data_IF_808015859954
#
_entry.id   IF_808015859954
#
_cell.length_a   1.000
_cell.length_b   1.000
_cell.length_c   1.000
_cell.angle_alpha   90.00
_cell.angle_beta   90.00
_cell.angle_gamma   90.00
#
_symmetry.space_group_name_H-M   'P 1'
#
loop_
_entity.id
_entity.type
_entity.pdbx_description
1 polymer ?
2 non-polymer ?
3 non-polymer ?
4 water ?
#
# COMPACT_ATOMS: atom_id res chain seq x y z
N UNK A 19 -3.43 14.43 1.35
CA UNK A 19 -2.81 13.12 1.76
C UNK A 19 -1.31 13.33 2.07
N UNK A 20 -1.01 13.84 3.27
CA UNK A 20 0.35 14.20 3.71
C UNK A 20 0.65 13.65 5.10
N UNK A 21 -0.35 13.23 5.89
CA UNK A 21 -0.16 12.66 7.26
C UNK A 21 -0.45 11.16 7.19
N UNK A 22 0.29 10.35 7.94
CA UNK A 22 0.01 8.91 8.13
C UNK A 22 -0.49 8.71 9.56
N UNK A 23 -1.64 8.05 9.69
CA UNK A 23 -2.26 7.69 10.98
C UNK A 23 -2.30 6.17 11.07
N UNK A 24 -2.36 5.64 12.29
CA UNK A 24 -2.66 4.21 12.53
C UNK A 24 -4.02 3.90 11.92
N UNK A 25 -4.08 2.91 11.03
CA UNK A 25 -5.31 2.47 10.37
C UNK A 25 -6.36 1.99 11.39
N UNK A 26 -5.95 1.46 12.54
CA UNK A 26 -6.87 0.88 13.55
C UNK A 26 -7.52 1.94 14.44
N UNK A 27 -6.85 3.04 14.76
CA UNK A 27 -7.33 3.99 15.81
C UNK A 27 -7.18 5.47 15.42
N UNK A 28 -6.38 5.82 14.41
CA UNK A 28 -6.22 7.21 13.96
C UNK A 28 -5.09 7.95 14.64
N UNK A 29 -4.34 7.31 15.54
CA UNK A 29 -3.11 7.90 16.15
C UNK A 29 -2.20 8.47 15.04
N UNK A 30 -1.73 9.72 15.21
CA UNK A 30 -0.75 10.38 14.31
C UNK A 30 0.58 9.62 14.38
N UNK A 31 1.12 9.18 13.25
CA UNK A 31 2.36 8.35 13.24
C UNK A 31 3.47 9.09 12.49
N UNK A 32 3.22 9.56 11.27
CA UNK A 32 4.29 10.10 10.43
C UNK A 32 3.71 10.97 9.32
N UNK A 33 4.59 11.44 8.44
CA UNK A 33 4.28 12.42 7.37
C UNK A 33 4.95 11.91 6.10
N UNK A 34 4.34 12.13 4.94
CA UNK A 34 4.96 11.87 3.63
C UNK A 34 6.30 12.63 3.54
N UNK A 35 6.36 13.86 4.06
CA UNK A 35 7.59 14.69 4.15
C UNK A 35 8.75 13.90 4.79
N UNK A 36 8.46 12.94 5.69
CA UNK A 36 9.47 12.20 6.48
C UNK A 36 9.85 10.86 5.83
N UNK A 37 9.36 10.56 4.63
CA UNK A 37 9.81 9.35 3.89
C UNK A 37 11.32 9.44 3.66
N UNK A 38 11.99 8.29 3.73
CA UNK A 38 13.47 8.15 3.60
C UNK A 38 13.79 7.12 2.52
N UNK A 39 14.34 7.49 1.36
CA UNK A 39 14.80 6.49 0.39
C UNK A 39 16.08 5.74 0.81
N UNK A 40 15.95 4.69 1.65
CA UNK A 40 17.05 3.78 2.08
C UNK A 40 17.44 2.89 0.90
N UNK A 41 18.72 2.93 0.50
CA UNK A 41 19.23 2.18 -0.66
C UNK A 41 18.58 2.61 -1.97
N UNK A 42 18.02 3.84 -2.02
CA UNK A 42 17.45 4.44 -3.24
C UNK A 42 15.94 4.30 -3.34
N UNK A 43 15.28 3.64 -2.39
CA UNK A 43 13.80 3.46 -2.40
C UNK A 43 13.27 3.59 -0.98
N UNK A 44 12.11 4.25 -0.81
CA UNK A 44 11.40 4.30 0.50
C UNK A 44 10.64 3.00 0.75
N UNK A 45 10.30 2.24 -0.31
CA UNK A 45 9.55 0.95 -0.21
C UNK A 45 10.52 -0.23 -0.29
N UNK A 46 10.43 -1.15 0.66
CA UNK A 46 11.16 -2.45 0.68
C UNK A 46 10.15 -3.56 0.96
N UNK A 47 10.07 -4.56 0.09
CA UNK A 47 9.19 -5.74 0.31
C UNK A 47 10.07 -6.84 0.92
N UNK A 48 9.74 -7.28 2.12
CA UNK A 48 10.61 -8.16 2.94
C UNK A 48 9.75 -9.27 3.56
N UNK A 49 10.40 -10.36 3.98
CA UNK A 49 9.76 -11.45 4.74
C UNK A 49 10.56 -11.76 6.01
N UNK A 50 9.84 -12.05 7.08
CA UNK A 50 10.40 -12.50 8.38
C UNK A 50 10.60 -14.02 8.32
N UNK A 51 11.27 -14.63 9.32
CA UNK A 51 11.50 -16.07 9.32
C UNK A 51 10.23 -16.92 9.31
N UNK A 52 9.09 -16.36 9.74
CA UNK A 52 7.78 -17.05 9.74
C UNK A 52 7.13 -16.95 8.34
N UNK A 53 7.78 -16.29 7.37
CA UNK A 53 7.36 -16.26 5.96
C UNK A 53 6.32 -15.19 5.70
N UNK A 54 6.03 -14.35 6.68
CA UNK A 54 5.10 -13.20 6.54
C UNK A 54 5.80 -12.14 5.66
N UNK A 55 5.09 -11.63 4.66
CA UNK A 55 5.56 -10.53 3.77
C UNK A 55 5.06 -9.21 4.34
N UNK A 56 5.92 -8.21 4.35
CA UNK A 56 5.61 -6.82 4.75
C UNK A 56 6.08 -5.92 3.61
N UNK A 57 5.21 -5.01 3.20
CA UNK A 57 5.58 -3.85 2.35
C UNK A 57 5.95 -2.73 3.31
N UNK A 58 7.25 -2.50 3.47
CA UNK A 58 7.80 -1.57 4.51
C UNK A 58 8.14 -0.25 3.82
N UNK A 59 7.65 0.85 4.39
CA UNK A 59 8.03 2.22 4.02
C UNK A 59 9.00 2.75 5.07
N UNK A 60 10.13 3.29 4.63
CA UNK A 60 11.18 3.85 5.50
C UNK A 60 10.89 5.33 5.75
N UNK A 61 10.89 5.71 7.02
CA UNK A 61 10.68 7.09 7.51
C UNK A 61 11.89 7.48 8.35
N UNK A 62 12.36 8.72 8.18
CA UNK A 62 13.40 9.33 9.03
C UNK A 62 12.87 9.48 10.45
N UNK A 63 11.56 9.74 10.58
CA UNK A 63 10.94 10.19 11.83
C UNK A 63 9.54 9.58 11.93
N UNK A 64 9.10 9.27 13.14
CA UNK A 64 7.69 8.90 13.45
C UNK A 64 7.42 9.30 14.88
N UNK A 65 6.14 9.37 15.23
CA UNK A 65 5.68 9.66 16.60
C UNK A 65 4.53 8.70 16.93
N UNK A 66 4.05 8.76 18.17
CA UNK A 66 2.85 8.05 18.65
C UNK A 66 3.05 6.55 18.72
N UNK A 67 4.30 6.09 18.61
CA UNK A 67 4.64 4.64 18.67
C UNK A 67 5.05 4.30 20.09
N UNK A 68 5.09 3.00 20.39
CA UNK A 68 5.69 2.46 21.62
C UNK A 68 6.67 1.38 21.16
N UNK A 69 7.95 1.54 21.47
CA UNK A 69 9.02 0.60 21.10
C UNK A 69 9.11 -0.45 22.20
N UNK A 70 9.12 -1.72 21.83
CA UNK A 70 9.00 -2.86 22.79
C UNK A 70 10.34 -3.60 22.81
N UNK A 71 10.88 -3.82 24.02
CA UNK A 71 12.10 -4.62 24.24
C UNK A 71 13.35 -3.84 23.92
N UNK A 72 14.47 -4.55 23.75
CA UNK A 72 15.80 -3.99 23.45
C UNK A 72 16.20 -4.41 22.03
N UNK A 73 17.01 -3.58 21.33
CA UNK A 73 17.32 -3.82 19.92
C UNK A 73 17.94 -5.21 19.69
N UNK A 74 17.65 -5.80 18.54
CA UNK A 74 18.22 -7.07 18.05
C UNK A 74 18.73 -6.90 16.62
N UNK A 75 19.89 -7.48 16.30
CA UNK A 75 20.46 -7.55 14.94
C UNK A 75 20.01 -8.81 14.18
N UNK A 76 19.34 -9.75 14.84
CA UNK A 76 18.93 -11.05 14.25
C UNK A 76 17.92 -10.84 13.12
N UNK A 77 18.22 -11.33 11.91
CA UNK A 77 17.34 -11.31 10.72
C UNK A 77 17.03 -9.87 10.30
N UNK A 78 17.86 -8.88 10.63
CA UNK A 78 17.65 -7.47 10.21
C UNK A 78 17.64 -7.41 8.69
N UNK A 79 16.64 -6.74 8.12
CA UNK A 79 16.51 -6.52 6.65
C UNK A 79 17.49 -5.44 6.19
N UNK A 80 18.05 -4.67 7.12
CA UNK A 80 18.91 -3.52 6.82
C UNK A 80 20.26 -3.72 7.51
N UNK A 81 21.29 -3.95 6.70
CA UNK A 81 22.66 -4.32 7.17
C UNK A 81 23.18 -3.21 8.08
N UNK A 82 23.68 -3.58 9.27
CA UNK A 82 24.28 -2.66 10.24
C UNK A 82 23.25 -2.08 11.21
N UNK A 83 21.97 -2.44 11.09
CA UNK A 83 20.90 -1.90 11.95
C UNK A 83 20.31 -3.00 12.83
N UNK A 84 20.09 -2.65 14.09
CA UNK A 84 19.34 -3.48 15.08
C UNK A 84 17.90 -2.96 15.09
N UNK A 85 16.92 -3.83 15.28
CA UNK A 85 15.50 -3.43 15.24
C UNK A 85 14.87 -3.58 16.62
N UNK A 86 13.87 -2.75 16.89
CA UNK A 86 12.91 -2.93 17.99
C UNK A 86 11.51 -2.87 17.36
N UNK A 87 10.62 -3.73 17.82
CA UNK A 87 9.20 -3.71 17.39
C UNK A 87 8.58 -2.37 17.80
N UNK A 88 7.86 -1.76 16.86
CA UNK A 88 7.13 -0.49 17.05
C UNK A 88 5.62 -0.80 17.03
N UNK A 89 4.95 -0.57 18.15
CA UNK A 89 3.48 -0.65 18.26
C UNK A 89 2.90 0.75 18.16
N UNK A 90 1.65 0.86 17.72
CA UNK A 90 0.83 2.05 17.94
C UNK A 90 0.80 2.28 19.45
N UNK A 91 1.23 3.47 19.89
CA UNK A 91 1.23 3.87 21.31
C UNK A 91 -0.16 3.97 21.86
N UNK A 92 -1.18 4.10 21.00
CA UNK A 92 -2.59 4.22 21.45
C UNK A 92 -3.23 2.82 21.54
N UNK A 93 -3.23 2.05 20.45
CA UNK A 93 -4.06 0.82 20.34
C UNK A 93 -3.21 -0.46 20.40
N UNK A 94 -1.87 -0.35 20.34
CA UNK A 94 -0.97 -1.52 20.48
C UNK A 94 -0.83 -2.32 19.19
N UNK A 95 -1.41 -1.86 18.07
CA UNK A 95 -1.30 -2.50 16.74
C UNK A 95 0.17 -2.49 16.30
N UNK A 96 0.65 -3.59 15.71
CA UNK A 96 2.06 -3.67 15.24
C UNK A 96 2.20 -2.85 13.95
N UNK A 97 2.93 -1.74 13.99
CA UNK A 97 3.01 -0.80 12.83
C UNK A 97 4.35 -0.93 12.10
N UNK A 98 5.36 -1.54 12.74
CA UNK A 98 6.66 -1.82 12.09
C UNK A 98 7.78 -1.89 13.11
N UNK A 99 8.91 -1.25 12.80
CA UNK A 99 10.17 -1.40 13.56
C UNK A 99 10.91 -0.08 13.62
N UNK A 100 11.59 0.19 14.73
CA UNK A 100 12.64 1.23 14.81
C UNK A 100 13.98 0.53 14.57
N UNK A 101 14.83 1.14 13.76
CA UNK A 101 16.19 0.68 13.42
C UNK A 101 17.20 1.63 14.05
N UNK A 102 18.25 1.09 14.66
CA UNK A 102 19.29 1.87 15.37
C UNK A 102 20.62 1.15 15.19
N UNK A 103 21.71 1.80 15.62
CA UNK A 103 23.05 1.19 15.71
C UNK A 103 23.78 1.24 14.39
N UNK A 104 23.20 1.88 13.36
CA UNK A 104 23.79 1.94 12.02
C UNK A 104 24.33 3.35 11.75
N UNK A 105 24.54 3.67 10.48
CA UNK A 105 25.29 4.88 10.03
C UNK A 105 24.58 5.48 8.83
N UNK A 106 24.41 6.81 8.82
CA UNK A 106 23.91 7.57 7.65
C UNK A 106 22.64 6.91 7.11
N UNK A 107 21.52 6.94 7.85
CA UNK A 107 21.46 7.52 9.20
C UNK A 107 21.73 6.48 10.30
N UNK A 108 21.94 6.95 11.53
CA UNK A 108 22.11 6.10 12.72
C UNK A 108 20.81 5.32 12.99
N UNK A 109 19.65 5.95 12.80
CA UNK A 109 18.31 5.43 13.18
C UNK A 109 17.30 5.81 12.10
N UNK A 110 16.24 5.01 11.97
CA UNK A 110 15.07 5.29 11.10
C UNK A 110 13.94 4.32 11.47
N UNK A 111 12.79 4.51 10.84
CA UNK A 111 11.60 3.65 11.05
C UNK A 111 11.26 2.93 9.76
N UNK A 112 10.95 1.64 9.89
CA UNK A 112 10.35 0.83 8.82
C UNK A 112 8.91 0.54 9.20
N UNK A 113 7.95 1.20 8.55
CA UNK A 113 6.52 1.06 8.90
C UNK A 113 5.80 0.25 7.83
N UNK A 114 4.87 -0.59 8.24
CA UNK A 114 4.10 -1.47 7.34
C UNK A 114 3.02 -0.62 6.66
N UNK A 115 3.18 -0.36 5.37
CA UNK A 115 2.33 0.58 4.59
C UNK A 115 0.84 0.30 4.87
N UNK A 116 0.42 -0.96 4.84
CA UNK A 116 -1.03 -1.31 4.89
C UNK A 116 -1.59 -1.16 6.31
N UNK A 117 -0.78 -0.80 7.30
CA UNK A 117 -1.26 -0.60 8.69
C UNK A 117 -1.40 0.91 8.96
N UNK A 118 -1.10 1.74 7.94
CA UNK A 118 -1.24 3.22 8.01
C UNK A 118 -2.37 3.66 7.09
N UNK A 119 -3.02 4.77 7.42
CA UNK A 119 -3.98 5.50 6.56
C UNK A 119 -3.39 6.88 6.28
N UNK A 120 -3.42 7.27 5.00
CA UNK A 120 -2.86 8.54 4.52
C UNK A 120 -4.01 9.54 4.39
N UNK A 121 -3.80 10.78 4.82
CA UNK A 121 -4.85 11.80 4.69
C UNK A 121 -4.37 13.21 4.99
N UNK A 122 -5.29 14.19 4.94
CA UNK A 122 -4.93 15.59 5.17
C UNK A 122 -4.38 15.86 6.59
N UNK A 123 -3.44 16.79 6.68
CA UNK A 123 -2.93 17.41 7.93
C UNK A 123 -4.09 18.01 8.73
N UNK B 19 -9.19 -13.26 -16.62
CA UNK B 19 -10.20 -12.14 -16.61
C UNK B 19 -11.20 -12.38 -15.47
N UNK B 20 -11.12 -11.56 -14.41
CA UNK B 20 -12.19 -11.47 -13.39
C UNK B 20 -12.70 -10.02 -13.30
N UNK B 21 -13.91 -9.85 -12.79
CA UNK B 21 -14.57 -8.52 -12.70
C UNK B 21 -14.93 -8.26 -11.25
N UNK B 22 -15.13 -6.99 -10.96
CA UNK B 22 -15.62 -6.47 -9.69
C UNK B 22 -17.05 -5.97 -9.91
N UNK B 23 -17.95 -6.49 -9.09
CA UNK B 23 -19.38 -6.15 -9.09
C UNK B 23 -19.69 -5.34 -7.84
N UNK B 24 -20.70 -4.50 -7.93
CA UNK B 24 -21.33 -3.84 -6.76
C UNK B 24 -21.79 -4.95 -5.80
N UNK B 25 -21.33 -4.91 -4.55
CA UNK B 25 -21.67 -5.94 -3.52
C UNK B 25 -23.18 -5.90 -3.22
N UNK B 26 -23.83 -4.76 -3.41
CA UNK B 26 -25.26 -4.54 -3.06
C UNK B 26 -26.19 -5.09 -4.16
N UNK B 27 -25.85 -5.02 -5.45
CA UNK B 27 -26.82 -5.36 -6.53
C UNK B 27 -26.23 -6.23 -7.65
N UNK B 28 -24.91 -6.39 -7.73
CA UNK B 28 -24.27 -7.35 -8.66
C UNK B 28 -23.92 -6.75 -10.02
N UNK B 29 -24.19 -5.46 -10.21
CA UNK B 29 -23.82 -4.72 -11.44
C UNK B 29 -22.30 -4.83 -11.65
N UNK B 30 -21.86 -5.13 -12.88
CA UNK B 30 -20.44 -5.08 -13.31
C UNK B 30 -19.94 -3.64 -13.21
N UNK B 31 -18.86 -3.43 -12.46
CA UNK B 31 -18.32 -2.06 -12.23
C UNK B 31 -16.95 -1.94 -12.89
N UNK B 32 -16.06 -2.90 -12.71
CA UNK B 32 -14.68 -2.78 -13.22
C UNK B 32 -14.05 -4.17 -13.35
N UNK B 33 -12.82 -4.21 -13.83
CA UNK B 33 -12.10 -5.45 -14.21
C UNK B 33 -10.74 -5.42 -13.51
N UNK B 34 -10.24 -6.59 -13.12
CA UNK B 34 -8.88 -6.74 -12.58
C UNK B 34 -7.87 -6.19 -13.59
N UNK B 35 -8.10 -6.39 -14.90
CA UNK B 35 -7.26 -5.88 -16.00
C UNK B 35 -7.06 -4.36 -15.86
N UNK B 36 -8.01 -3.65 -15.26
CA UNK B 36 -8.02 -2.17 -15.16
C UNK B 36 -7.41 -1.67 -13.85
N UNK B 37 -6.89 -2.55 -12.99
CA UNK B 37 -6.17 -2.10 -11.78
C UNK B 37 -5.02 -1.17 -12.19
N UNK B 38 -4.85 -0.09 -11.44
CA UNK B 38 -3.93 1.03 -11.77
C UNK B 38 -3.03 1.31 -10.58
N UNK B 39 -1.71 1.02 -10.65
CA UNK B 39 -0.82 1.32 -9.53
C UNK B 39 -0.47 2.81 -9.44
N UNK B 40 -1.34 3.62 -8.83
CA UNK B 40 -1.12 5.07 -8.57
C UNK B 40 -0.08 5.22 -7.47
N UNK B 41 1.02 5.93 -7.72
CA UNK B 41 2.14 6.11 -6.77
C UNK B 41 2.81 4.79 -6.43
N UNK B 42 2.68 3.77 -7.28
CA UNK B 42 3.36 2.47 -7.13
C UNK B 42 2.47 1.38 -6.53
N UNK B 43 1.23 1.69 -6.12
CA UNK B 43 0.31 0.69 -5.52
C UNK B 43 -1.11 0.91 -6.03
N UNK B 44 -1.86 -0.16 -6.30
CA UNK B 44 -3.32 -0.06 -6.63
C UNK B 44 -4.15 0.13 -5.34
N UNK B 45 -3.62 -0.27 -4.16
CA UNK B 45 -4.33 -0.12 -2.86
C UNK B 45 -3.81 1.13 -2.13
N UNK B 46 -4.72 1.99 -1.70
CA UNK B 46 -4.45 3.18 -0.86
C UNK B 46 -5.40 3.13 0.34
N UNK B 47 -4.85 3.03 1.56
CA UNK B 47 -5.68 3.23 2.78
C UNK B 47 -5.58 4.71 3.12
N UNK B 48 -6.72 5.38 3.17
CA UNK B 48 -6.83 6.85 3.23
C UNK B 48 -7.88 7.20 4.29
N UNK B 49 -7.82 8.43 4.80
CA UNK B 49 -8.86 9.01 5.68
C UNK B 49 -9.25 10.39 5.12
N UNK B 50 -10.54 10.71 5.24
CA UNK B 50 -11.13 12.01 4.83
C UNK B 50 -11.03 12.96 6.01
N UNK B 51 -11.36 14.26 5.83
CA UNK B 51 -11.27 15.23 6.92
C UNK B 51 -12.16 14.89 8.13
N UNK B 52 -13.20 14.07 7.93
CA UNK B 52 -14.10 13.65 9.03
C UNK B 52 -13.48 12.45 9.79
N UNK B 53 -12.33 11.94 9.34
CA UNK B 53 -11.61 10.84 10.01
C UNK B 53 -12.13 9.46 9.62
N UNK B 54 -13.00 9.37 8.62
CA UNK B 54 -13.46 8.05 8.08
C UNK B 54 -12.33 7.43 7.26
N UNK B 55 -12.01 6.17 7.52
CA UNK B 55 -10.93 5.41 6.83
C UNK B 55 -11.55 4.55 5.73
N UNK B 56 -10.95 4.57 4.55
CA UNK B 56 -11.38 3.78 3.37
C UNK B 56 -10.17 3.04 2.83
N UNK B 57 -10.37 1.79 2.42
CA UNK B 57 -9.38 1.03 1.63
C UNK B 57 -9.81 1.11 0.17
N UNK B 58 -9.08 1.93 -0.59
CA UNK B 58 -9.37 2.30 -2.00
C UNK B 58 -8.49 1.46 -2.93
N UNK B 59 -9.10 0.83 -3.92
CA UNK B 59 -8.38 0.24 -5.08
C UNK B 59 -8.55 1.17 -6.30
N UNK B 60 -7.46 1.46 -6.98
CA UNK B 60 -7.43 2.36 -8.17
C UNK B 60 -7.62 1.53 -9.44
N UNK B 61 -8.58 1.98 -10.25
CA UNK B 61 -8.92 1.39 -11.57
C UNK B 61 -8.84 2.50 -12.61
N UNK B 62 -8.30 2.21 -13.80
CA UNK B 62 -8.24 3.13 -14.96
C UNK B 62 -9.66 3.52 -15.39
N UNK B 63 -10.57 2.56 -15.43
CA UNK B 63 -11.93 2.73 -15.99
C UNK B 63 -12.93 2.02 -15.07
N UNK B 64 -14.19 2.35 -15.23
CA UNK B 64 -15.32 1.70 -14.55
C UNK B 64 -16.55 1.90 -15.43
N UNK B 65 -17.59 1.11 -15.14
CA UNK B 65 -18.91 1.26 -15.78
C UNK B 65 -19.97 1.10 -14.69
N UNK B 66 -21.18 1.52 -15.03
CA UNK B 66 -22.40 1.31 -14.24
C UNK B 66 -22.44 2.18 -13.00
N UNK B 67 -21.57 3.18 -12.91
CA UNK B 67 -21.57 4.15 -11.78
C UNK B 67 -22.37 5.39 -12.18
N UNK B 68 -22.72 6.22 -11.22
CA UNK B 68 -23.29 7.57 -11.43
C UNK B 68 -22.43 8.53 -10.63
N UNK B 69 -21.79 9.48 -11.29
CA UNK B 69 -20.93 10.49 -10.64
C UNK B 69 -21.82 11.67 -10.27
N UNK B 70 -21.72 12.18 -9.05
CA UNK B 70 -22.62 13.25 -8.58
C UNK B 70 -21.76 14.45 -8.16
N UNK B 71 -22.22 15.65 -8.50
CA UNK B 71 -21.59 16.91 -8.09
C UNK B 71 -20.58 17.36 -9.14
N UNK B 72 -20.12 18.61 -9.01
CA UNK B 72 -19.00 19.14 -9.81
C UNK B 72 -17.72 18.67 -9.16
N UNK B 73 -16.65 18.42 -9.95
CA UNK B 73 -15.36 18.01 -9.38
C UNK B 73 -14.86 19.02 -8.34
N UNK B 74 -14.16 18.53 -7.32
CA UNK B 74 -13.53 19.33 -6.25
C UNK B 74 -12.07 18.88 -6.10
N UNK B 75 -11.16 19.83 -5.92
CA UNK B 75 -9.73 19.60 -5.61
C UNK B 75 -9.47 19.51 -4.11
N UNK B 76 -10.45 19.90 -3.28
CA UNK B 76 -10.30 20.00 -1.80
C UNK B 76 -10.03 18.62 -1.20
N UNK B 77 -8.92 18.47 -0.49
CA UNK B 77 -8.56 17.26 0.30
C UNK B 77 -8.43 16.03 -0.61
N UNK B 78 -8.08 16.24 -1.87
CA UNK B 78 -7.85 15.12 -2.82
C UNK B 78 -6.74 14.22 -2.27
N UNK B 79 -6.94 12.91 -2.26
CA UNK B 79 -5.91 11.92 -1.87
C UNK B 79 -4.83 11.81 -2.94
N UNK B 80 -5.09 12.31 -4.14
CA UNK B 80 -4.17 12.20 -5.31
C UNK B 80 -3.89 13.60 -5.86
N UNK B 81 -2.65 14.06 -5.66
CA UNK B 81 -2.19 15.42 -6.01
C UNK B 81 -2.43 15.67 -7.52
N UNK B 82 -3.05 16.79 -7.86
CA UNK B 82 -3.31 17.21 -9.25
C UNK B 82 -4.63 16.70 -9.78
N UNK B 83 -5.39 15.96 -8.97
CA UNK B 83 -6.70 15.39 -9.39
C UNK B 83 -7.83 16.05 -8.59
N UNK B 84 -8.92 16.38 -9.27
CA UNK B 84 -10.22 16.73 -8.67
C UNK B 84 -11.08 15.46 -8.57
N UNK B 85 -11.92 15.36 -7.55
CA UNK B 85 -12.74 14.14 -7.33
C UNK B 85 -14.22 14.48 -7.47
N UNK B 86 -14.99 13.46 -7.85
CA UNK B 86 -16.47 13.45 -7.79
C UNK B 86 -16.87 12.13 -7.13
N UNK B 87 -17.89 12.16 -6.28
CA UNK B 87 -18.44 10.95 -5.61
C UNK B 87 -19.05 10.05 -6.67
N UNK B 88 -18.76 8.75 -6.58
CA UNK B 88 -19.26 7.70 -7.48
C UNK B 88 -20.25 6.79 -6.74
N UNK B 89 -21.51 6.76 -7.20
CA UNK B 89 -22.54 5.82 -6.69
C UNK B 89 -22.72 4.68 -7.68
N UNK B 90 -23.20 3.54 -7.20
CA UNK B 90 -23.74 2.50 -8.10
C UNK B 90 -24.89 3.13 -8.88
N UNK B 91 -24.83 3.09 -10.21
CA UNK B 91 -25.86 3.65 -11.11
C UNK B 91 -27.17 2.90 -10.97
N UNK B 92 -27.12 1.67 -10.46
CA UNK B 92 -28.29 0.78 -10.34
C UNK B 92 -28.95 0.97 -8.97
N UNK B 93 -28.21 0.84 -7.87
CA UNK B 93 -28.78 0.75 -6.50
C UNK B 93 -28.42 1.98 -5.65
N UNK B 94 -27.53 2.87 -6.10
CA UNK B 94 -27.23 4.15 -5.42
C UNK B 94 -26.22 4.04 -4.29
N UNK B 95 -25.67 2.85 -4.01
CA UNK B 95 -24.66 2.63 -2.95
C UNK B 95 -23.37 3.42 -3.28
N UNK B 96 -22.74 4.05 -2.28
CA UNK B 96 -21.47 4.80 -2.44
C UNK B 96 -20.32 3.81 -2.70
N UNK B 97 -19.71 3.83 -3.89
CA UNK B 97 -18.68 2.84 -4.27
C UNK B 97 -17.29 3.46 -4.31
N UNK B 98 -17.17 4.78 -4.35
CA UNK B 98 -15.87 5.49 -4.31
C UNK B 98 -15.93 6.84 -4.99
N UNK B 99 -14.91 7.13 -5.80
CA UNK B 99 -14.70 8.48 -6.40
C UNK B 99 -14.12 8.34 -7.79
N UNK B 100 -14.50 9.25 -8.68
CA UNK B 100 -13.82 9.48 -9.97
C UNK B 100 -12.85 10.65 -9.79
N UNK B 101 -11.66 10.51 -10.34
CA UNK B 101 -10.57 11.52 -10.33
C UNK B 101 -10.37 12.03 -11.76
N UNK B 102 -10.18 13.34 -11.93
CA UNK B 102 -9.95 13.95 -13.26
C UNK B 102 -9.05 15.18 -13.12
N UNK B 103 -8.62 15.72 -14.26
CA UNK B 103 -7.89 17.00 -14.37
C UNK B 103 -6.40 16.80 -14.12
N UNK B 104 -5.94 15.55 -14.05
CA UNK B 104 -4.51 15.22 -13.93
C UNK B 104 -3.94 14.76 -15.29
N UNK B 105 -2.76 14.14 -15.24
CA UNK B 105 -2.00 13.65 -16.41
C UNK B 105 -1.42 12.27 -16.08
N UNK B 106 -1.46 11.38 -17.06
CA UNK B 106 -0.83 10.03 -17.01
C UNK B 106 -1.21 9.35 -15.70
N UNK B 107 -2.49 8.95 -15.52
CA UNK B 107 -3.55 9.24 -16.49
C UNK B 107 -4.30 10.54 -16.18
N UNK B 108 -5.09 11.01 -17.14
CA UNK B 108 -5.95 12.21 -16.97
C UNK B 108 -7.03 11.92 -15.92
N UNK B 109 -7.60 10.71 -15.94
CA UNK B 109 -8.75 10.30 -15.08
C UNK B 109 -8.55 8.88 -14.61
N UNK B 110 -9.16 8.51 -13.49
CA UNK B 110 -9.18 7.14 -12.94
C UNK B 110 -10.20 7.09 -11.81
N UNK B 111 -10.46 5.89 -11.32
CA UNK B 111 -11.39 5.65 -10.20
C UNK B 111 -10.63 5.14 -8.97
N UNK B 112 -11.03 5.64 -7.81
CA UNK B 112 -10.72 5.04 -6.50
C UNK B 112 -11.97 4.39 -5.95
N UNK B 113 -12.03 3.06 -5.97
CA UNK B 113 -13.24 2.34 -5.53
C UNK B 113 -12.95 1.67 -4.18
N UNK B 114 -13.96 1.64 -3.31
CA UNK B 114 -13.85 1.07 -1.95
C UNK B 114 -13.89 -0.45 -2.08
N UNK B 115 -12.75 -1.11 -1.84
CA UNK B 115 -12.58 -2.55 -2.04
C UNK B 115 -13.69 -3.33 -1.34
N UNK B 116 -14.07 -2.96 -0.11
CA UNK B 116 -15.05 -3.70 0.72
C UNK B 116 -16.46 -3.64 0.14
N UNK B 117 -16.71 -2.75 -0.82
CA UNK B 117 -18.08 -2.59 -1.38
C UNK B 117 -18.16 -3.28 -2.75
N UNK B 118 -17.08 -3.95 -3.15
CA UNK B 118 -16.99 -4.73 -4.42
C UNK B 118 -16.92 -6.21 -4.09
N UNK B 119 -17.45 -7.04 -4.98
CA UNK B 119 -17.27 -8.51 -4.98
C UNK B 119 -16.53 -8.87 -6.25
N UNK B 120 -15.46 -9.66 -6.15
CA UNK B 120 -14.67 -10.12 -7.30
C UNK B 120 -15.17 -11.51 -7.71
N UNK B 121 -15.32 -11.75 -9.01
CA UNK B 121 -15.79 -13.04 -9.53
C UNK B 121 -15.47 -13.21 -11.01
N UNK B 122 -15.79 -14.38 -11.61
CA UNK B 122 -15.56 -14.61 -13.03
C UNK B 122 -16.34 -13.65 -13.93
N UNK B 123 -15.73 -13.26 -15.06
CA UNK B 123 -16.31 -12.46 -16.16
C UNK B 123 -17.57 -13.15 -16.70
N UNK C 18 19.01 -10.98 7.59
CA UNK C 18 17.71 -11.59 7.18
C UNK C 18 17.29 -11.17 5.79
N UNK C 19 18.28 -10.98 4.90
CA UNK C 19 18.10 -10.74 3.44
C UNK C 19 19.06 -11.66 2.68
N UNK C 20 18.89 -12.98 2.86
CA UNK C 20 19.68 -14.07 2.23
C UNK C 20 18.90 -14.65 1.05
N UNK C 21 17.68 -15.13 1.31
CA UNK C 21 16.77 -15.73 0.26
C UNK C 21 16.02 -14.60 -0.45
N UNK C 22 15.92 -14.69 -1.78
CA UNK C 22 15.15 -13.77 -2.67
C UNK C 22 13.92 -14.52 -3.20
N UNK C 23 12.75 -13.87 -3.14
CA UNK C 23 11.45 -14.44 -3.55
C UNK C 23 10.65 -13.42 -4.37
N UNK C 24 9.71 -13.91 -5.16
CA UNK C 24 8.68 -13.12 -5.88
C UNK C 24 7.90 -12.27 -4.86
N UNK C 25 7.81 -10.96 -5.10
CA UNK C 25 7.11 -9.98 -4.24
C UNK C 25 5.61 -10.31 -4.24
N UNK C 26 5.08 -10.83 -5.36
CA UNK C 26 3.62 -11.03 -5.59
C UNK C 26 3.12 -12.24 -4.80
N UNK C 27 3.78 -13.41 -4.92
CA UNK C 27 3.28 -14.69 -4.34
C UNK C 27 4.27 -15.28 -3.32
N UNK C 28 5.56 -14.94 -3.38
CA UNK C 28 6.56 -15.41 -2.40
C UNK C 28 7.30 -16.67 -2.85
N UNK C 29 7.10 -17.13 -4.09
CA UNK C 29 7.89 -18.22 -4.72
C UNK C 29 9.39 -17.97 -4.49
N UNK C 30 10.11 -18.98 -3.97
CA UNK C 30 11.59 -18.97 -3.81
C UNK C 30 12.23 -18.86 -5.21
N UNK C 31 13.05 -17.83 -5.43
CA UNK C 31 13.74 -17.60 -6.73
C UNK C 31 15.25 -17.85 -6.54
N UNK C 32 15.97 -16.96 -5.84
CA UNK C 32 17.44 -17.05 -5.65
C UNK C 32 17.86 -16.39 -4.33
N UNK C 65 15.90 -20.68 -9.26
CA UNK C 65 14.79 -21.67 -9.37
C UNK C 65 13.45 -20.93 -9.37
N UNK C 66 12.37 -21.64 -9.68
CA UNK C 66 10.98 -21.18 -9.49
C UNK C 66 10.49 -20.29 -10.63
N UNK C 67 11.21 -20.20 -11.74
CA UNK C 67 10.84 -19.39 -12.94
C UNK C 67 10.37 -20.31 -14.07
N UNK C 68 9.49 -19.80 -14.94
CA UNK C 68 9.35 -20.24 -16.36
C UNK C 68 10.03 -19.17 -17.23
N UNK C 69 10.93 -19.58 -18.14
CA UNK C 69 11.73 -18.66 -18.98
C UNK C 69 11.00 -18.36 -20.30
N UNK C 87 13.09 -13.52 -20.97
CA UNK C 87 11.80 -13.25 -20.26
C UNK C 87 11.60 -14.34 -19.19
N UNK C 88 11.86 -14.01 -17.91
CA UNK C 88 11.80 -14.92 -16.75
C UNK C 88 10.57 -14.58 -15.89
N UNK C 89 9.49 -15.36 -16.04
CA UNK C 89 8.23 -15.23 -15.26
C UNK C 89 8.30 -16.17 -14.05
N UNK C 90 7.89 -15.68 -12.86
CA UNK C 90 7.63 -16.51 -11.65
C UNK C 90 6.73 -17.69 -12.03
N UNK C 91 7.23 -18.93 -11.85
CA UNK C 91 6.49 -20.18 -12.13
C UNK C 91 5.19 -20.26 -11.35
N UNK C 92 5.10 -19.59 -10.20
CA UNK C 92 3.95 -19.71 -9.26
C UNK C 92 2.81 -18.81 -9.77
N UNK C 93 3.01 -17.51 -9.85
CA UNK C 93 1.92 -16.52 -10.08
C UNK C 93 2.06 -15.84 -11.46
N UNK C 94 3.19 -16.01 -12.16
CA UNK C 94 3.40 -15.51 -13.53
C UNK C 94 4.03 -14.13 -13.61
N UNK C 95 4.18 -13.41 -12.48
CA UNK C 95 4.80 -12.05 -12.43
C UNK C 95 6.19 -12.06 -13.08
N UNK C 96 6.47 -11.07 -13.95
CA UNK C 96 7.75 -10.91 -14.69
C UNK C 96 8.89 -10.60 -13.70
N UNK C 97 9.83 -11.54 -13.52
CA UNK C 97 10.96 -11.42 -12.55
C UNK C 97 12.18 -10.78 -13.23
N UNK C 98 12.49 -11.18 -14.47
CA UNK C 98 13.65 -10.68 -15.22
C UNK C 98 13.91 -11.47 -16.48
N UNK C 99 15.16 -11.95 -16.65
CA UNK C 99 15.66 -12.59 -17.90
C UNK C 99 16.84 -13.54 -17.56
N UNK C 100 17.06 -14.58 -18.37
CA UNK C 100 18.16 -15.56 -18.22
C UNK C 100 19.51 -14.86 -18.49
N UNK C 115 15.18 -6.24 -8.55
CA UNK C 115 15.06 -5.63 -7.20
C UNK C 115 13.58 -5.39 -6.87
N UNK C 116 12.93 -4.48 -7.59
CA UNK C 116 11.54 -3.97 -7.33
C UNK C 116 10.52 -5.13 -7.35
N UNK C 117 10.74 -6.17 -8.17
CA UNK C 117 9.82 -7.33 -8.33
C UNK C 117 10.21 -8.47 -7.38
N UNK C 118 11.34 -8.33 -6.65
CA UNK C 118 11.81 -9.32 -5.64
C UNK C 118 11.50 -8.85 -4.22
N UNK C 119 11.63 -9.76 -3.26
CA UNK C 119 11.53 -9.52 -1.81
C UNK C 119 12.57 -10.37 -1.06
N UNK C 120 13.13 -9.81 0.02
CA UNK C 120 14.32 -10.33 0.75
C UNK C 120 13.90 -10.91 2.11
N UNK C 121 14.47 -12.06 2.49
CA UNK C 121 14.35 -12.66 3.84
C UNK C 121 15.50 -13.59 4.17
N UNK C 122 15.51 -14.22 5.36
CA UNK C 122 16.60 -15.09 5.79
C UNK C 122 16.65 -16.39 4.96
X LIG D 1 -3.47 2.51 16.65
X LIG E 1 13.70 -8.34 10.32
X LIG E 1 13.68 -7.00 10.63
X LIG E 1 12.69 -6.55 11.65
X LIG E 1 11.34 -9.99 12.71
X LIG E 1 9.69 -11.09 14.67
X LIG E 1 9.95 -10.72 15.99
X LIG E 1 9.66 -13.02 16.65
X LIG E 1 12.23 -7.68 12.56
X LIG E 1 11.76 -8.88 11.75
X LIG E 1 12.80 -9.30 10.74
X LIG E 1 12.87 -10.42 10.31
X LIG E 1 14.44 -6.23 10.07
X LIG E 1 9.71 -9.85 13.41
X LIG E 1 9.92 -11.69 16.98
X LIG E 1 9.39 -13.36 15.34
X LIG E 1 9.41 -12.41 14.35
X LIG E 1 9.49 -8.57 14.01
X LIG E 1 8.80 -10.27 12.37
X LIG F 1 -25.29 -1.53 -6.98
X LIG G 1 -10.54 12.87 -0.58
X LIG G 1 -10.71 12.35 -1.85
X LIG G 1 -12.09 11.94 -2.24
X LIG G 1 -14.03 13.54 0.68
X LIG G 1 -16.69 13.73 1.67
X LIG G 1 -16.89 13.77 3.03
X LIG G 1 -18.52 15.49 2.74
X LIG G 1 -13.19 12.69 -1.50
X LIG G 1 -12.95 12.69 0.00
X LIG G 1 -11.54 13.12 0.35
X LIG G 1 -11.24 13.59 1.43
X LIG G 1 -9.75 12.19 -2.58
X LIG G 1 -15.53 12.59 0.96
X LIG G 1 -17.80 14.67 3.57
X LIG G 1 -18.34 15.44 1.37
X LIG G 1 -17.41 14.55 0.83
X LIG G 1 -16.06 12.14 -0.28
X LIG G 1 -15.20 11.59 1.95
X LIG H 1 5.08 -15.12 -7.93
#
# INVERSE_FOLDING_TARGET
>A
MPLDAGGQNSTQMVLAPGASIFRCRQCGQTISRRDWLLPMGGDHEHVVFNPAGMIFRVWCFSLAQGLRLIGAPSGEFSWFKGYDWTIALCGQCGSHLGWHYEGGSQPQTFFGLIKDRLAEGPAD
>B
MPLDAGGQNSTQMVLAPGASIFRCRQCGQTISRRDWLLPMGGDHEHVVFNPAGMIFRVWCFSLAQGLRLIGAPSGEFSWFKGYDWTIALCGQCGSHLGWHYEGGSQPQTFFGLIKDRLAEGPAD
>C
MPLDAGGQNSTQMVLAPGASIFRCRQCGQTISRRDWLLPMGGDHEHVVFNPAGMIFRVWCFSLAQGLRLIGAPSGEFSWFKGYDWTIALCGQCGSHLGWHYEGGSQPQTFFGLIKDRLAEGPAD
>D hetero
1 ZN ZN
>E hetero
1 N8F N1 C4 C5 C6 C7 C8 C10 C1 C2 C3 O1 O2 S1 C9 C11 C12 O3 O4
>F hetero
1 ZN ZN
>G hetero
1 N8F N1 C4 C5 C6 C7 C8 C10 C1 C2 C3 O1 O2 S1 C9 C11 C12 O3 O4
>H hetero
1 ZN ZN
#
